data_IF_308029949602
#
_entry.id   IF_308029949602
#
_cell.length_a   1.000
_cell.length_b   1.000
_cell.length_c   1.000
_cell.angle_alpha   90.00
_cell.angle_beta   90.00
_cell.angle_gamma   90.00
#
_symmetry.space_group_name_H-M   'P 1'
#
loop_
_entity.id
_entity.type
_entity.pdbx_description
1 polymer ?
#
# COMPACT_ATOMS: atom_id res chain seq x y z
N UNK A 1 0.13 -24.60 10.90
CA UNK A 1 -0.53 -22.96 11.67
C UNK A 1 -0.44 -22.21 10.25
N UNK A 2 -1.69 -21.82 10.41
CA UNK A 2 -2.17 -20.93 9.02
C UNK A 2 -2.10 -19.32 9.03
N UNK A 3 -0.96 -18.53 8.45
CA UNK A 3 -0.98 -17.42 8.00
C UNK A 3 -1.73 -16.76 6.79
N UNK A 4 -2.80 -15.90 6.91
CA UNK A 4 -3.35 -14.94 6.14
C UNK A 4 -2.97 -13.84 5.88
N UNK A 5 -2.53 -13.09 4.71
CA UNK A 5 -2.28 -11.70 4.68
C UNK A 5 -3.35 -11.01 3.78
N UNK A 6 -4.15 -9.82 4.34
CA UNK A 6 -5.17 -9.04 3.43
C UNK A 6 -4.28 -7.92 3.14
N UNK A 7 -4.73 -6.84 2.30
CA UNK A 7 -4.08 -6.05 1.76
C UNK A 7 -5.17 -5.11 1.84
N UNK A 8 -5.07 -3.87 2.23
CA UNK A 8 -6.21 -3.11 2.32
C UNK A 8 -5.45 -1.49 1.61
N UNK A 9 -6.45 -0.13 1.65
CA UNK A 9 -5.78 0.99 1.57
C UNK A 9 -6.18 1.33 -0.43
N UNK A 10 -5.77 2.20 -0.88
CA UNK A 10 -6.08 2.58 -2.36
C UNK A 10 -4.72 2.29 -3.01
N UNK A 11 -3.75 2.33 -2.44
CA UNK A 11 -2.19 2.03 -2.86
C UNK A 11 -1.74 0.82 -3.29
N UNK A 12 -0.75 -0.52 -3.76
CA UNK A 12 -0.20 -1.06 -3.94
C UNK A 12 0.53 -1.67 -3.05
N UNK A 13 1.50 -3.05 -3.11
CA UNK A 13 2.51 -3.13 -2.27
C UNK A 13 2.24 -5.07 -2.31
N UNK A 14 3.70 -4.89 -1.51
CA UNK A 14 3.40 -6.57 -1.58
C UNK A 14 4.22 -7.06 0.19
N UNK A 15 4.40 -8.62 0.76
CA UNK A 15 4.75 -8.48 1.58
C UNK A 15 5.29 -9.99 1.73
N UNK A 16 6.56 -10.00 1.99
CA UNK A 16 7.55 -11.09 2.29
C UNK A 16 7.76 -11.74 4.01
N UNK A 17 8.27 -12.46 4.01
CA UNK A 17 8.14 -13.29 5.12
C UNK A 17 10.03 -13.24 5.54
N UNK A 18 10.75 -13.29 7.29
CA UNK A 18 11.74 -14.06 7.14
C UNK A 18 11.71 -14.57 8.70
N UNK A 19 11.81 -16.20 8.39
CA UNK A 19 11.67 -16.79 7.84
C UNK A 19 11.27 -16.75 6.23
N UNK A 20 12.08 -16.80 5.20
CA UNK A 20 10.65 -17.11 4.22
C UNK A 20 10.04 -18.08 3.55
N UNK A 21 8.45 -17.62 3.64
CA UNK A 21 7.33 -18.33 3.35
C UNK A 21 6.68 -18.11 2.38
N UNK A 22 6.28 -16.36 2.84
CA UNK A 22 4.84 -16.11 2.37
C UNK A 22 5.95 -14.96 1.14
N UNK A 23 5.12 -14.56 -0.23
CA UNK A 23 5.31 -13.33 -0.75
C UNK A 23 4.43 -13.22 -1.66
N UNK A 24 3.40 -12.08 -1.16
CA UNK A 24 2.29 -11.82 -1.43
C UNK A 24 2.22 -10.30 -1.93
N UNK A 25 1.81 -10.39 -3.19
CA UNK A 25 1.11 -9.10 -4.23
C UNK A 25 -0.62 -8.60 -3.53
N UNK A 26 -0.35 -7.73 -3.77
CA UNK A 26 -1.60 -6.15 -3.18
C UNK A 26 -2.41 -6.82 -4.53
N UNK A 27 -2.73 -7.51 -5.70
CA UNK A 27 -3.08 -7.86 -6.71
C UNK A 27 -3.64 -9.59 -6.64
N UNK A 28 -3.52 -10.25 -5.76
CA UNK A 28 -3.56 -11.74 -5.35
C UNK A 28 -4.65 -11.46 -3.97
N UNK A 29 -5.74 -12.02 -4.51
CA UNK A 29 -7.17 -12.27 -3.86
C UNK A 29 -6.80 -12.89 -2.54
N UNK A 30 -6.36 -14.15 -2.74
CA UNK A 30 -5.85 -15.16 -1.43
C UNK A 30 -4.24 -15.52 -1.41
N UNK A 31 -3.44 -15.22 -0.41
CA UNK A 31 -2.86 -15.16 -0.42
C UNK A 31 -2.24 -15.64 1.24
N UNK A 32 -1.94 -16.56 1.67
CA UNK A 32 -1.54 -17.54 2.53
C UNK A 32 -0.49 -18.39 2.66
N UNK A 33 0.03 -18.90 4.13
CA UNK A 33 1.17 -19.83 4.21
C UNK A 33 1.19 -20.41 5.22
N UNK A 34 1.55 -21.91 5.48
CA UNK A 34 1.70 -22.74 6.26
C UNK A 34 2.84 -22.94 7.18
N UNK A 35 3.12 -22.08 8.52
CA UNK A 35 3.92 -22.12 9.01
C UNK A 35 4.65 -23.06 10.10
N UNK A 36 4.99 -23.29 10.91
CA UNK A 36 5.32 -24.28 12.25
C UNK A 36 4.56 -23.60 13.44
N UNK A 37 4.47 -24.57 14.14
CA UNK A 37 3.76 -24.05 15.33
C UNK A 37 4.86 -23.48 15.99
N UNK A 38 5.25 -22.56 17.15
CA UNK A 38 6.06 -21.63 17.95
C UNK A 38 7.18 -21.15 17.21
N UNK A 39 6.99 -20.53 15.73
CA UNK A 39 7.59 -20.11 15.11
C UNK A 39 7.48 -18.35 15.22
N UNK A 40 8.66 -18.05 15.38
CA UNK A 40 8.77 -16.01 14.78
C UNK A 40 8.75 -15.66 13.81
N UNK A 41 8.42 -15.04 13.53
CA UNK A 41 8.10 -14.61 11.83
C UNK A 41 8.31 -13.06 11.86
N UNK A 42 9.08 -12.70 10.68
CA UNK A 42 8.91 -11.31 10.45
C UNK A 42 8.32 -10.92 9.36
N UNK A 43 7.35 -9.82 9.29
CA UNK A 43 6.53 -9.67 8.06
C UNK A 43 7.09 -8.20 7.45
N UNK A 44 7.87 -8.11 6.44
CA UNK A 44 8.38 -7.17 5.01
C UNK A 44 7.58 -6.33 4.50
N UNK A 45 6.85 -5.73 4.84
CA UNK A 45 5.72 -5.06 3.40
C UNK A 45 6.90 -4.18 3.06
N UNK A 46 6.89 -4.20 1.51
CA UNK A 46 7.53 -3.33 0.04
C UNK A 46 6.31 -2.56 -0.46
N UNK A 47 6.63 -1.33 -0.15
CA UNK A 47 5.24 -0.65 -0.94
C UNK A 47 5.48 -0.43 -2.60
N UNK A 48 4.84 -0.30 -3.23
CA UNK A 48 5.05 0.10 -4.94
C UNK A 48 5.67 1.40 -5.11
N UNK A 49 5.88 1.75 -6.24
CA UNK A 49 6.75 3.24 -6.47
C UNK A 49 5.45 4.57 -6.27
N UNK A 50 4.37 4.36 -6.18
CA UNK A 50 3.69 5.18 -6.57
C UNK A 50 2.41 5.22 -4.58
N UNK A 51 2.90 4.19 -3.97
CA UNK A 51 2.34 3.93 -2.48
C UNK A 51 3.08 4.27 -1.37
N UNK A 52 2.49 4.15 -0.61
CA UNK A 52 3.61 4.06 1.09
C UNK A 52 2.37 2.91 1.96
N UNK A 53 3.21 2.13 2.46
CA UNK A 53 2.94 1.77 3.92
C UNK A 53 2.55 2.09 4.85
N UNK A 54 1.13 1.93 5.17
CA UNK A 54 0.45 3.14 6.05
C UNK A 54 0.64 2.34 7.63
N UNK A 55 0.82 0.82 7.76
CA UNK A 55 0.81 -0.20 8.84
C UNK A 55 0.02 -1.14 8.85
N UNK A 56 0.23 -1.90 9.58
CA UNK A 56 -0.25 -3.02 9.68
C UNK A 56 -1.69 -3.22 10.26
N UNK A 57 -2.32 -3.63 10.14
CA UNK A 57 -4.07 -3.60 10.50
C UNK A 57 -4.46 -5.38 10.92
N UNK A 58 -6.13 -5.53 11.31
CA UNK A 58 -6.40 -6.32 11.34
C UNK A 58 -7.60 -6.47 12.69
N UNK A 59 -7.66 -7.91 12.64
CA UNK A 59 -8.90 -7.90 14.34
C UNK A 59 -7.74 -8.62 15.42
N UNK A 60 -6.34 -8.68 15.03
CA UNK A 60 -5.76 -9.17 16.48
C UNK A 60 -4.70 -8.23 16.12
N UNK A 61 -4.33 -7.62 17.02
CA UNK A 61 -3.46 -6.41 17.33
C UNK A 61 -2.00 -7.15 17.09
N UNK A 62 -1.54 -8.34 16.95
CA UNK A 62 -0.32 -9.07 16.81
C UNK A 62 0.71 -8.86 15.67
N UNK A 63 0.05 -8.09 14.98
CA UNK A 63 0.69 -7.64 13.49
C UNK A 63 1.11 -6.44 13.40
N UNK A 64 0.97 -5.77 14.68
CA UNK A 64 0.95 -4.43 14.90
C UNK A 64 2.74 -3.44 13.84
N UNK A 65 3.73 -4.18 14.57
CA UNK A 65 4.86 -3.89 13.95
C UNK A 65 5.28 -4.70 13.44
N UNK A 66 5.05 -6.02 12.83
CA UNK A 66 5.16 -6.74 11.77
C UNK A 66 6.23 -8.06 12.15
N UNK A 67 6.22 -8.20 13.56
CA UNK A 67 6.67 -9.30 14.35
C UNK A 67 5.70 -10.12 15.42
N UNK A 68 5.63 -11.43 14.12
CA UNK A 68 4.32 -12.36 14.46
C UNK A 68 4.84 -13.60 14.53
N UNK A 69 3.99 -14.04 16.44
CA UNK A 69 4.51 -15.44 16.68
C UNK A 69 3.59 -16.25 16.47
N UNK A 70 3.84 -17.84 15.46
CA UNK A 70 2.89 -18.63 15.28
C UNK A 70 2.47 -19.49 16.23
N UNK A 71 1.05 -19.01 16.84
CA UNK A 71 0.78 -20.14 18.09
C UNK A 71 -0.73 -20.27 17.80
N UNK A 72 -1.22 -20.20 16.65
CA UNK A 72 -2.17 -20.15 16.20
C UNK A 72 -2.77 -19.77 14.87
N UNK A 73 -3.62 -19.86 14.23
CA UNK A 73 -4.33 -19.27 12.68
C UNK A 73 -4.40 -17.82 13.04
N UNK A 74 -3.68 -17.02 12.00
CA UNK A 74 -3.23 -15.75 11.97
C UNK A 74 -3.71 -14.91 10.71
N UNK A 75 -4.36 -13.86 11.12
CA UNK A 75 -4.82 -12.74 9.68
C UNK A 75 -4.02 -11.46 9.58
N UNK A 76 -3.33 -11.12 9.15
CA UNK A 76 -2.92 -9.62 9.16
C UNK A 76 -3.47 -8.88 8.22
N UNK A 77 -3.96 -7.70 7.88
CA UNK A 77 -3.82 -6.18 6.71
C UNK A 77 -2.77 -5.89 6.80
N UNK A 78 -1.84 -5.26 5.40
CA UNK A 78 -1.03 -4.87 5.33
C UNK A 78 -1.69 -3.64 4.55
N UNK A 79 -1.57 -2.40 5.21
CA UNK A 79 -2.08 -1.41 4.84
C UNK A 79 -1.30 -0.18 3.60
N UNK A 80 -1.65 0.06 2.49
CA UNK A 80 -1.32 0.85 0.93
C UNK A 80 -1.98 1.88 0.82
N UNK A 81 -1.52 3.17 1.03
CA UNK A 81 -2.06 4.46 0.27
C UNK A 81 -1.37 4.58 -0.60
N UNK A 82 -1.68 5.29 -1.99
CA UNK A 82 -1.46 5.83 -3.03
C UNK A 82 -0.87 7.14 -2.60
N UNK A 83 0.46 7.37 -3.40
CA UNK A 83 1.03 9.09 -2.81
C UNK A 83 0.54 10.18 -3.37
N UNK A 84 -0.13 11.03 -3.28
CA UNK A 84 -1.07 11.88 -3.93
C UNK A 84 0.46 12.93 -3.71
N UNK A 85 0.45 13.69 -4.61
CA UNK A 85 1.41 14.99 -5.16
C UNK A 85 0.48 15.95 -5.39
N UNK A 86 0.12 17.29 -3.94
CA UNK A 86 -0.44 18.26 -4.78
C UNK A 86 0.24 19.11 -5.75
N UNK A 87 -0.81 19.31 -6.91
CA UNK A 87 -0.39 20.26 -7.84
C UNK A 87 -0.55 21.96 -7.70
N UNK A 88 0.21 22.53 -7.45
CA UNK A 88 0.30 23.99 -7.20
C UNK A 88 0.37 24.88 -8.82
N UNK A 89 -0.61 25.51 -9.17
CA UNK A 89 -0.56 26.41 -10.32
C UNK A 89 -1.06 27.80 -9.50
N UNK A 90 0.04 28.82 -9.88
CA UNK A 90 0.17 29.73 -9.98
C UNK A 90 -0.01 30.95 -10.91
N UNK A 91 -1.01 31.60 -11.00
CA UNK A 91 -0.87 32.51 -12.46
C UNK A 91 -0.19 33.80 -12.03
N UNK A 92 0.03 34.56 -12.83
CA UNK A 92 0.66 35.92 -12.73
C UNK A 92 0.55 36.86 -14.06
N UNK A 93 0.11 37.96 -13.70
CA UNK A 93 -0.36 38.74 -14.62
C UNK A 93 -1.94 38.97 -14.88
N UNK A 94 -2.77 39.95 -15.72
CA UNK A 94 -4.35 40.08 -16.06
C UNK A 94 -4.49 38.92 -16.73
N UNK A 95 -4.32 38.34 -17.47
CA UNK A 95 -4.80 36.92 -18.48
C UNK A 95 -5.88 36.03 -17.85
N UNK A 96 -7.22 35.77 -17.98
CA UNK A 96 -8.05 34.20 -17.41
C UNK A 96 -6.99 33.23 -17.78
N UNK A 97 -6.49 32.14 -16.84
CA UNK A 97 -6.16 31.04 -17.05
C UNK A 97 -6.96 30.30 -16.52
N UNK A 98 -7.32 29.31 -17.16
CA UNK A 98 -8.07 28.00 -16.72
C UNK A 98 -7.50 26.53 -16.75
N UNK A 99 -7.61 25.82 -15.40
CA UNK A 99 -7.40 24.59 -15.66
C UNK A 99 -8.28 23.58 -16.75
N UNK A 100 -7.82 22.78 -17.33
CA UNK A 100 -8.46 21.62 -18.26
C UNK A 100 -8.41 20.94 -17.81
N UNK A 101 -8.53 19.55 -18.57
CA UNK A 101 -8.68 18.19 -17.19
C UNK A 101 -7.64 17.73 -16.76
N UNK A 102 -7.92 17.47 -15.67
CA UNK A 102 -7.19 16.61 -14.72
C UNK A 102 -6.96 15.23 -14.77
N UNK A 103 -6.01 14.28 -15.51
CA UNK A 103 -6.00 12.83 -15.36
C UNK A 103 -5.28 12.73 -14.20
N UNK A 104 -6.64 12.04 -13.51
CA UNK A 104 -5.35 11.48 -11.95
C UNK A 104 -4.78 10.32 -11.91
N UNK A 105 -4.90 9.88 -13.42
CA UNK A 105 -3.77 8.20 -13.79
C UNK A 105 -2.44 8.77 -14.33
N UNK A 106 -2.71 9.70 -14.95
CA UNK A 106 -1.57 10.19 -15.43
C UNK A 106 -0.90 12.00 -15.60
N UNK A 107 0.06 12.08 -15.25
CA UNK A 107 0.01 13.43 -14.64
C UNK A 107 0.82 14.29 -15.81
N UNK A 108 0.08 15.04 -16.90
CA UNK A 108 0.00 15.28 -17.79
C UNK A 108 -0.92 16.60 -17.40
N UNK A 109 -0.11 17.90 -17.31
CA UNK A 109 -1.29 19.07 -16.89
C UNK A 109 -0.74 19.71 -18.08
N UNK A 110 -2.29 20.02 -18.97
CA UNK A 110 -2.12 20.92 -19.89
C UNK A 110 -2.76 22.14 -19.27
N UNK A 111 -1.86 23.02 -19.24
CA UNK A 111 -2.58 24.85 -19.16
C UNK A 111 -3.06 25.49 -20.41
N UNK A 112 -4.21 25.52 -20.27
CA UNK A 112 -4.31 26.41 -21.91
C UNK A 112 -4.53 28.19 -21.18
N UNK A 113 -3.95 28.95 -22.50
CA UNK A 113 -4.15 30.53 -21.69
C UNK A 113 -4.87 30.79 -22.85
N UNK A 114 -5.88 31.59 -22.79
CA UNK A 114 -6.71 31.68 -23.56
C UNK A 114 -6.19 33.15 -23.54
N UNK A 115 -6.45 34.34 -24.79
CA UNK A 115 -6.34 35.91 -25.06
C UNK A 115 -7.58 36.33 -25.06
#
# INVERSE_FOLDING_TARGET
MNLTINFGGTGHGHVTTDPSGIDCDSNQANCSYSFNTATWINLIPTAAADSKFTGWGGLQSDCDNGELFMSGLRSCTANFELLRFPLTVTTVGQGKARVGWVEERNPAIIITITR
#
